data_IF_027484715031
#
_entry.id   IF_027484715031
#
_cell.length_a   1.000
_cell.length_b   1.000
_cell.length_c   1.000
_cell.angle_alpha   90.00
_cell.angle_beta   90.00
_cell.angle_gamma   90.00
#
_symmetry.space_group_name_H-M   'P 1'
#
loop_
_entity.id
_entity.type
_entity.pdbx_description
1 polymer ?
#
# COMPACT_ATOMS: atom_id res chain seq x y z
N UNK A 1 -22.11 -33.70 55.61
CA UNK A 1 -21.14 -32.71 54.92
C UNK A 1 -21.50 -31.45 54.65
N UNK A 2 -21.05 -30.29 55.70
CA UNK A 2 -21.57 -29.18 55.48
C UNK A 2 -20.90 -28.28 54.56
N UNK A 3 -22.04 -28.10 53.43
CA UNK A 3 -20.90 -27.12 52.58
C UNK A 3 -21.18 -26.03 52.85
N UNK A 4 -19.61 -25.39 52.90
CA UNK A 4 -19.28 -24.21 53.80
C UNK A 4 -19.86 -22.53 52.67
N UNK A 5 -21.04 -22.58 52.88
CA UNK A 5 -21.57 -21.43 51.99
C UNK A 5 -20.81 -20.03 51.81
N UNK A 6 -20.76 -19.60 52.76
CA UNK A 6 -19.64 -18.45 52.66
C UNK A 6 -18.53 -18.64 52.32
N UNK A 7 -17.55 -19.40 51.82
CA UNK A 7 -16.23 -20.06 50.83
C UNK A 7 -16.83 -19.45 49.31
N UNK A 8 -17.76 -20.35 49.60
CA UNK A 8 -18.29 -19.96 47.49
C UNK A 8 -19.04 -18.58 47.35
N UNK A 9 -19.34 -17.89 48.03
CA UNK A 9 -20.18 -16.54 48.53
C UNK A 9 -18.86 -15.50 48.15
N UNK A 10 -17.82 -15.76 48.80
CA UNK A 10 -16.46 -15.05 49.09
C UNK A 10 -15.48 -15.05 47.68
N UNK A 11 -15.60 -16.31 47.03
CA UNK A 11 -14.97 -16.83 45.68
C UNK A 11 -15.93 -16.31 44.56
N UNK A 12 -16.73 -15.91 44.77
CA UNK A 12 -17.92 -15.35 43.70
C UNK A 12 -17.52 -13.81 43.74
N UNK A 13 -17.79 -13.49 44.87
CA UNK A 13 -17.23 -11.85 44.94
C UNK A 13 -15.77 -11.55 44.60
N UNK A 14 -14.81 -12.29 44.78
CA UNK A 14 -13.09 -12.05 44.28
C UNK A 14 -13.03 -12.21 42.78
N UNK A 15 -14.55 -13.25 41.98
CA UNK A 15 -13.84 -13.25 41.00
C UNK A 15 -15.22 -11.92 40.35
N UNK A 16 -16.27 -11.41 40.97
CA UNK A 16 -16.43 -10.32 40.39
C UNK A 16 -15.78 -9.28 40.57
N UNK A 17 -15.15 -8.95 41.04
CA UNK A 17 -13.92 -8.19 41.59
C UNK A 17 -13.00 -8.03 40.54
N UNK A 18 -12.69 -9.14 40.28
CA UNK A 18 -11.40 -9.05 39.33
C UNK A 18 -12.12 -9.00 37.97
N UNK A 19 -12.96 -9.42 37.63
CA UNK A 19 -13.40 -9.05 36.13
C UNK A 19 -13.84 -7.84 36.05
N UNK A 20 -14.33 -6.88 36.84
CA UNK A 20 -14.29 -5.12 37.10
C UNK A 20 -13.11 -4.57 36.95
N UNK A 21 -12.23 -5.41 37.76
CA UNK A 21 -11.27 -4.43 38.04
C UNK A 21 -10.47 -4.63 36.02
N UNK A 22 -10.42 -5.46 35.66
CA UNK A 22 -9.78 -6.22 34.63
C UNK A 22 -10.35 -5.23 33.62
N UNK A 23 -11.69 -4.88 33.68
CA UNK A 23 -12.23 -4.39 32.61
C UNK A 23 -12.28 -2.80 32.83
N UNK A 24 -12.23 -2.10 33.91
CA UNK A 24 -11.67 -0.95 34.18
C UNK A 24 -10.06 -0.38 33.76
N UNK A 25 -9.50 -1.48 34.14
CA UNK A 25 -8.45 -1.25 33.53
C UNK A 25 -8.09 -1.32 32.32
N UNK A 26 -9.10 -2.06 31.29
CA UNK A 26 -8.93 -1.37 29.92
C UNK A 26 -9.59 -0.54 29.35
N UNK A 27 -10.84 0.49 30.09
CA UNK A 27 -11.18 1.33 29.72
C UNK A 27 -10.85 2.42 30.30
N UNK A 28 -9.70 2.24 31.06
CA UNK A 28 -8.65 3.24 31.51
C UNK A 28 -6.90 3.37 30.14
N UNK A 29 -7.15 1.87 29.91
CA UNK A 29 -6.08 2.03 28.63
C UNK A 29 -6.57 2.76 27.44
N UNK A 30 -7.68 2.45 27.17
CA UNK A 30 -8.60 3.13 26.09
C UNK A 30 -8.64 4.12 26.01
N UNK A 31 -8.97 4.91 27.32
CA UNK A 31 -9.37 6.44 27.34
C UNK A 31 -7.83 7.45 27.56
N UNK A 32 -6.56 6.83 27.76
CA UNK A 32 -5.57 7.59 28.10
C UNK A 32 -4.98 7.44 26.48
N UNK A 33 -5.23 6.28 25.74
CA UNK A 33 -4.64 6.08 24.12
C UNK A 33 -5.76 7.49 23.61
N UNK A 34 -6.99 7.75 23.66
CA UNK A 34 -7.31 8.83 23.02
C UNK A 34 -7.48 10.07 23.56
N UNK A 35 -6.81 9.97 24.54
CA UNK A 35 -6.41 11.41 25.33
C UNK A 35 -5.03 11.73 24.66
N UNK A 36 -4.19 11.34 24.59
CA UNK A 36 -2.71 11.47 23.55
C UNK A 36 -2.93 11.09 22.47
N UNK A 37 -3.34 10.68 21.39
CA UNK A 37 -4.04 11.35 20.08
C UNK A 37 -4.89 12.63 19.73
N UNK A 38 -5.40 12.77 21.05
CA UNK A 38 -5.86 14.35 20.84
C UNK A 38 -5.71 15.67 21.14
N UNK A 39 -3.97 15.42 22.42
CA UNK A 39 -2.96 15.91 22.06
C UNK A 39 -2.08 16.47 21.26
N UNK A 40 -1.48 14.95 20.52
CA UNK A 40 -0.74 15.78 19.12
C UNK A 40 -1.34 16.33 18.30
N UNK A 41 -2.91 15.95 17.96
CA UNK A 41 -3.49 16.67 16.67
C UNK A 41 -3.91 18.70 17.20
N UNK A 42 -4.03 18.77 18.13
CA UNK A 42 -3.88 20.00 19.08
C UNK A 42 -2.42 20.96 18.11
N UNK A 43 -1.70 20.26 17.80
CA UNK A 43 -0.17 21.15 17.67
C UNK A 43 -0.40 21.14 16.69
N UNK A 44 -0.78 20.82 16.11
CA UNK A 44 -0.68 20.49 14.27
C UNK A 44 -1.25 22.00 13.73
N UNK A 45 -2.37 22.00 14.47
CA UNK A 45 -3.22 23.22 13.93
C UNK A 45 -2.82 25.15 13.84
N UNK A 46 -1.27 24.96 14.09
CA UNK A 46 -0.84 26.18 14.28
C UNK A 46 0.17 26.39 12.94
N UNK A 47 -0.09 26.10 11.79
CA UNK A 47 0.94 26.70 11.15
C UNK A 47 0.01 26.93 9.81
N UNK A 48 -0.64 27.72 9.66
CA UNK A 48 -1.47 28.31 8.52
C UNK A 48 -1.43 29.77 8.59
N UNK A 49 -0.42 30.14 7.72
CA UNK A 49 -0.64 31.31 7.71
C UNK A 49 -0.15 31.50 6.03
N UNK A 50 -1.13 32.15 5.06
CA UNK A 50 -1.25 32.54 3.71
C UNK A 50 -0.05 32.48 2.74
N UNK A 51 0.13 31.57 2.03
CA UNK A 51 0.93 32.07 0.65
C UNK A 51 -0.23 31.99 -0.49
N UNK A 52 -0.78 33.03 -1.47
CA UNK A 52 -1.29 33.03 -2.48
C UNK A 52 -0.79 31.75 -3.50
N UNK A 53 -1.42 31.35 -4.50
CA UNK A 53 -1.33 30.22 -5.35
C UNK A 53 -0.85 30.95 -6.57
N UNK A 54 -0.09 32.10 -6.80
CA UNK A 54 -0.12 32.89 -8.20
C UNK A 54 0.59 31.81 -8.90
N UNK A 55 -0.36 31.08 -9.73
CA UNK A 55 0.14 30.24 -11.26
C UNK A 55 1.97 29.53 -11.71
N UNK A 56 2.53 28.61 -11.02
CA UNK A 56 3.59 28.68 -11.48
C UNK A 56 3.68 27.21 -12.35
N UNK A 57 3.69 27.65 -13.79
CA UNK A 57 3.93 26.69 -14.87
C UNK A 57 4.61 25.33 -14.44
N UNK A 58 4.07 24.50 -14.68
CA UNK A 58 4.74 22.99 -14.99
C UNK A 58 6.04 22.77 -16.19
N UNK A 59 6.57 23.64 -16.30
CA UNK A 59 7.62 23.09 -17.04
C UNK A 59 8.86 22.29 -15.41
N UNK A 60 9.38 21.25 -15.65
CA UNK A 60 10.17 20.71 -14.49
C UNK A 60 11.03 21.64 -14.83
N UNK A 61 11.43 22.77 -14.49
CA UNK A 61 12.51 23.63 -13.77
C UNK A 61 13.03 23.08 -12.85
N UNK A 62 13.84 22.26 -13.17
CA UNK A 62 15.39 21.76 -11.97
C UNK A 62 15.00 22.49 -10.79
N UNK A 63 14.77 22.51 -9.39
CA UNK A 63 15.24 23.07 -8.25
C UNK A 63 16.57 22.97 -7.72
N UNK A 64 17.61 23.89 -8.47
CA UNK A 64 19.11 23.39 -7.25
C UNK A 64 18.97 23.02 -6.29
N UNK A 65 18.20 23.38 -5.40
CA UNK A 65 18.31 23.36 -3.83
C UNK A 65 17.93 21.55 -3.08
N UNK A 66 18.51 20.53 -3.57
CA UNK A 66 18.73 19.87 -3.41
C UNK A 66 20.18 19.27 -2.90
N UNK A 67 21.04 20.04 -2.43
CA UNK A 67 22.00 19.84 -1.71
C UNK A 67 22.42 18.13 -1.76
N UNK A 68 22.78 16.97 -2.17
CA UNK A 68 23.52 15.93 -1.42
C UNK A 68 25.14 16.59 -1.40
N UNK A 69 25.29 16.28 0.45
CA UNK A 69 26.17 16.87 0.92
C UNK A 69 27.05 15.95 0.31
N UNK A 70 28.15 16.53 -0.38
CA UNK A 70 28.90 16.07 -1.40
C UNK A 70 30.52 14.76 -0.27
N UNK A 71 30.10 14.64 0.56
CA UNK A 71 31.34 13.80 1.11
C UNK A 71 31.27 12.69 2.09
N UNK A 72 30.80 11.37 1.35
CA UNK A 72 30.24 10.46 1.66
C UNK A 72 30.48 9.31 0.73
N UNK A 73 31.26 8.40 0.57
CA UNK A 73 31.21 7.26 -0.25
C UNK A 73 30.03 7.26 -0.98
N UNK A 74 30.25 6.80 -2.36
CA UNK A 74 29.19 7.23 -3.15
C UNK A 74 27.78 6.19 -2.82
N UNK A 75 26.63 6.67 -1.50
CA UNK A 75 25.90 6.05 -1.37
C UNK A 75 25.34 5.27 -2.47
N UNK A 76 24.71 3.86 -2.28
CA UNK A 76 23.98 2.89 -2.99
C UNK A 76 22.61 3.21 -2.73
N UNK A 77 22.02 3.65 -3.67
CA UNK A 77 20.12 4.10 -3.67
C UNK A 77 19.78 2.68 -4.01
N UNK A 78 18.66 2.31 -3.20
CA UNK A 78 17.71 1.36 -3.09
C UNK A 78 16.51 1.89 -2.99
N UNK A 79 15.37 1.40 -4.35
CA UNK A 79 14.19 1.55 -3.32
C UNK A 79 13.36 0.70 -3.17
N UNK A 80 12.95 1.13 -1.40
CA UNK A 80 11.96 0.36 -0.66
C UNK A 80 10.55 0.14 -1.36
N UNK A 81 9.56 -1.23 -1.27
CA UNK A 81 8.43 -0.57 -1.78
C UNK A 81 7.38 -2.09 -0.80
N UNK A 82 6.78 -1.45 -0.25
CA UNK A 82 6.16 -2.46 0.81
C UNK A 82 4.56 -2.70 0.53
N UNK A 83 4.12 -2.20 -1.08
CA UNK A 83 2.78 -1.95 -0.85
C UNK A 83 2.70 -2.23 -2.84
N UNK A 84 1.09 -2.76 -3.49
CA UNK A 84 1.37 -2.45 -4.58
C UNK A 84 1.08 -1.43 -5.25
N UNK A 85 0.37 -0.25 -4.41
CA UNK A 85 0.32 0.89 -5.17
C UNK A 85 2.18 1.68 -4.68
N UNK A 86 2.35 1.60 -4.02
CA UNK A 86 3.89 2.02 -4.59
C UNK A 86 4.78 1.19 -5.74
N UNK A 87 4.68 0.18 -5.68
CA UNK A 87 4.86 -0.73 -7.02
C UNK A 87 4.61 0.56 -8.25
N UNK A 88 3.16 0.34 -8.24
CA UNK A 88 2.62 0.98 -9.35
C UNK A 88 3.06 2.95 -8.98
N UNK A 89 2.80 3.62 -8.27
CA UNK A 89 4.11 4.69 -8.30
C UNK A 89 5.05 4.88 -8.89
N UNK A 90 6.36 3.65 -8.53
CA UNK A 90 7.99 3.29 -8.64
C UNK A 90 7.67 3.26 -10.54
N UNK A 91 7.00 2.20 -10.95
CA UNK A 91 6.84 1.84 -12.04
C UNK A 91 6.70 2.87 -13.09
N UNK A 92 5.65 3.87 -12.58
CA UNK A 92 4.86 5.17 -13.21
C UNK A 92 6.07 6.21 -13.19
N UNK A 93 7.11 6.12 -12.62
CA UNK A 93 7.79 7.11 -12.76
C UNK A 93 9.31 7.20 -13.36
N UNK A 94 9.57 5.86 -13.34
CA UNK A 94 10.18 5.31 -14.46
C UNK A 94 10.02 5.42 -16.02
N UNK A 95 8.70 5.30 -16.11
CA UNK A 95 8.07 5.60 -17.75
C UNK A 95 8.08 7.04 -17.45
N UNK A 96 7.92 7.62 -16.96
CA UNK A 96 7.86 9.45 -16.78
C UNK A 96 9.06 10.08 -17.22
N UNK A 97 10.33 8.75 -16.20
CA UNK A 97 11.60 9.15 -16.72
C UNK A 97 11.93 8.96 -18.22
N UNK A 98 11.79 8.24 -18.72
CA UNK A 98 11.99 7.66 -20.24
C UNK A 98 11.34 8.53 -21.10
N UNK A 99 9.97 8.73 -20.66
CA UNK A 99 9.32 9.82 -21.50
C UNK A 99 10.18 10.99 -21.76
N UNK A 100 10.21 11.99 -20.61
CA UNK A 100 10.92 13.03 -20.19
C UNK A 100 12.10 13.52 -20.71
N UNK A 101 13.25 11.97 -21.00
CA UNK A 101 14.55 12.07 -21.79
C UNK A 101 14.29 12.26 -23.19
N UNK A 102 13.42 11.33 -23.63
CA UNK A 102 13.15 11.74 -24.88
C UNK A 102 12.66 12.64 -25.65
N UNK A 103 11.87 13.58 -25.08
CA UNK A 103 11.07 15.02 -24.99
C UNK A 103 12.41 16.22 -25.18
N UNK A 104 13.51 16.09 -23.95
CA UNK A 104 14.14 17.19 -23.77
C UNK A 104 15.45 16.50 -24.91
N UNK A 105 15.42 15.25 -25.46
CA UNK A 105 16.50 15.62 -26.30
C UNK A 105 16.55 15.29 -28.01
N UNK A 106 14.76 15.44 -28.37
CA UNK A 106 13.87 15.16 -29.77
C UNK A 106 14.77 14.04 -29.89
N UNK A 107 14.40 12.65 -29.48
CA UNK A 107 14.88 11.74 -29.85
C UNK A 107 14.06 11.00 -30.88
N UNK A 108 14.67 10.90 -31.99
CA UNK A 108 13.29 10.03 -33.43
C UNK A 108 12.50 8.87 -32.84
N UNK A 109 12.92 7.89 -32.66
CA UNK A 109 12.43 6.87 -31.66
C UNK A 109 12.77 6.44 -29.89
N UNK A 110 11.88 5.79 -29.67
CA UNK A 110 12.29 5.05 -28.72
C UNK A 110 12.99 4.02 -28.23
N UNK A 111 13.13 3.23 -29.36
CA UNK A 111 14.36 2.23 -29.65
C UNK A 111 15.41 2.59 -29.21
N UNK A 112 15.65 3.64 -29.91
CA UNK A 112 17.19 4.31 -30.00
C UNK A 112 17.38 4.72 -28.68
N UNK A 113 16.34 5.30 -27.86
CA UNK A 113 16.55 5.71 -26.21
C UNK A 113 16.99 4.39 -25.54
N UNK A 114 16.04 3.51 -25.76
CA UNK A 114 16.07 2.74 -24.84
C UNK A 114 17.53 2.05 -25.06
N UNK A 115 18.26 1.66 -26.04
CA UNK A 115 19.04 0.54 -26.05
C UNK A 115 20.61 1.67 -26.32
N UNK A 116 20.32 2.50 -26.00
CA UNK A 116 22.02 3.49 -26.55
C UNK A 116 21.64 4.65 -25.41
N UNK A 117 20.62 4.90 -24.08
CA UNK A 117 20.73 5.99 -23.30
C UNK A 117 21.62 5.49 -21.76
N UNK A 118 22.73 6.22 -21.62
CA UNK A 118 23.16 6.01 -20.33
C UNK A 118 21.98 6.09 -19.39
N UNK A 119 21.31 7.16 -19.50
CA UNK A 119 20.47 7.37 -18.02
C UNK A 119 18.89 6.70 -17.86
N UNK A 120 18.52 5.78 -19.16
CA UNK A 120 17.58 4.75 -19.60
C UNK A 120 18.31 3.61 -18.84
N UNK A 121 19.60 2.97 -19.09
CA UNK A 121 20.21 2.05 -18.07
C UNK A 121 20.23 2.31 -16.56
N UNK A 122 20.80 3.49 -16.67
CA UNK A 122 20.75 3.93 -15.02
C UNK A 122 19.66 3.97 -14.31
N UNK A 123 18.63 4.43 -15.01
CA UNK A 123 17.01 3.93 -14.06
C UNK A 123 16.53 2.73 -13.98
N UNK A 124 16.94 1.73 -14.91
CA UNK A 124 16.59 0.50 -14.94
C UNK A 124 17.56 -0.35 -14.59
N UNK A 125 18.82 -0.17 -13.81
CA UNK A 125 19.61 -0.86 -13.06
C UNK A 125 19.63 -0.24 -11.13
N UNK A 126 18.61 0.72 -11.47
CA UNK A 126 18.13 0.88 -9.64
C UNK A 126 17.91 -0.57 -9.01
N UNK A 127 18.51 -0.32 -7.77
CA UNK A 127 17.74 -1.67 -7.06
C UNK A 127 17.03 -1.81 -6.46
N UNK A 128 15.53 -2.72 -6.34
CA UNK A 128 14.64 -2.95 -5.54
C UNK A 128 14.12 -3.57 -4.68
N UNK A 129 13.80 -3.27 -3.67
CA UNK A 129 13.68 -4.07 -2.34
C UNK A 129 12.19 -4.16 -2.66
N UNK A 130 11.45 -5.52 -2.84
CA UNK A 130 10.21 -5.50 -2.81
C UNK A 130 9.18 -6.21 -1.32
N UNK A 131 8.42 -6.18 -0.91
CA UNK A 131 8.01 -6.80 -0.10
C UNK A 131 6.95 -8.48 -0.22
N UNK A 132 6.76 -8.46 -1.93
CA UNK A 132 6.35 -9.81 -2.31
C UNK A 132 5.71 -9.77 -3.22
N UNK A 133 5.25 -10.71 -3.48
CA UNK A 133 4.87 -11.09 -5.00
C UNK A 133 3.76 -10.22 -5.76
N UNK A 134 2.89 -9.80 -5.05
CA UNK A 134 2.06 -8.74 -5.51
C UNK A 134 2.55 -7.31 -5.87
N UNK A 135 3.39 -7.29 -5.25
CA UNK A 135 4.24 -5.75 -5.73
C UNK A 135 5.29 -6.40 -7.33
N UNK A 136 5.79 -7.60 -6.49
CA UNK A 136 7.17 -7.89 -7.92
C UNK A 136 6.24 -8.09 -9.18
N UNK A 137 4.16 -8.38 -9.28
CA UNK A 137 4.28 -8.43 -10.80
C UNK A 137 3.62 -7.31 -10.87
N UNK A 138 3.58 -6.29 -9.97
CA UNK A 138 3.46 -4.47 -10.66
C UNK A 138 4.66 -4.33 -11.15
N UNK A 139 5.73 -4.50 -10.88
CA UNK A 139 7.44 -4.34 -11.27
C UNK A 139 7.58 -5.10 -12.42
N UNK A 140 7.15 -5.87 -12.65
CA UNK A 140 7.89 -7.32 -13.80
C UNK A 140 6.74 -7.40 -14.67
N UNK A 141 5.35 -6.83 -14.63
CA UNK A 141 4.24 -7.51 -15.54
C UNK A 141 4.18 -6.09 -16.52
N UNK A 142 3.50 -5.84 -17.89
CA UNK A 142 3.39 -5.23 -18.71
C UNK A 142 1.79 -4.82 -17.81
N UNK A 143 1.57 -3.41 -17.90
CA UNK A 143 0.29 -2.66 -17.16
C UNK A 143 -0.42 -1.90 -18.46
N UNK A 144 -1.27 -1.77 -18.83
CA UNK A 144 -1.82 -1.03 -19.14
C UNK A 144 -1.68 0.02 -18.82
N UNK A 145 -2.18 1.77 -19.60
CA UNK A 145 -2.01 2.77 -18.83
C UNK A 145 -3.53 2.99 -18.08
N UNK A 146 -4.59 2.36 -17.94
CA UNK A 146 -5.86 2.56 -17.23
C UNK A 146 -5.16 1.48 -15.92
N UNK A 147 -4.31 1.32 -15.79
CA UNK A 147 -3.61 0.50 -14.20
C UNK A 147 -2.91 1.30 -13.73
N UNK A 148 -2.75 2.66 -14.19
CA UNK A 148 -1.88 4.06 -13.78
C UNK A 148 -3.18 5.17 -13.75
N UNK A 149 -4.41 5.09 -14.43
CA UNK A 149 -5.53 6.08 -14.67
C UNK A 149 -5.45 6.95 -13.26
N UNK A 150 -5.43 6.69 -12.28
CA UNK A 150 -5.42 7.60 -10.79
C UNK A 150 -4.47 8.37 -10.80
N UNK A 151 -3.32 7.92 -11.18
CA UNK A 151 -1.75 8.83 -11.07
C UNK A 151 -2.10 9.58 -12.42
N UNK A 152 -2.20 9.24 -13.70
CA UNK A 152 -2.67 10.04 -14.35
C UNK A 152 -3.52 10.89 -14.50
N UNK A 153 -4.47 10.54 -14.53
CA UNK A 153 -5.79 11.97 -14.72
C UNK A 153 -5.66 13.14 -13.59
N UNK A 154 -4.83 12.81 -11.66
CA UNK A 154 -4.76 13.85 -11.36
C UNK A 154 -3.70 14.27 -11.57
N UNK A 155 -1.99 14.01 -11.89
CA UNK A 155 -1.33 14.57 -12.51
C UNK A 155 -1.76 15.71 -13.93
N UNK A 156 -2.53 14.95 -15.02
CA UNK A 156 -3.14 15.79 -15.77
C UNK A 156 -4.01 16.87 -15.44
N UNK A 157 -5.03 16.73 -13.94
CA UNK A 157 -5.32 17.59 -13.29
C UNK A 157 -5.01 18.98 -13.01
N UNK A 158 -3.76 18.33 -12.35
CA UNK A 158 -2.94 19.62 -11.92
C UNK A 158 -2.10 19.91 -12.90
N UNK A 159 -1.83 19.66 -14.14
CA UNK A 159 -1.20 19.86 -14.94
C UNK A 159 -1.70 19.92 -16.50
N UNK A 160 -2.86 20.95 -17.00
CA UNK A 160 -2.75 20.86 -18.16
C UNK A 160 -2.22 20.33 -19.51
N UNK A 161 -1.18 20.19 -19.26
CA UNK A 161 0.19 20.01 -20.21
C UNK A 161 0.85 18.93 -20.22
N UNK A 162 0.75 18.01 -19.50
CA UNK A 162 1.61 16.67 -19.48
C UNK A 162 0.80 15.70 -19.65
N UNK A 163 0.41 15.26 -21.19
CA UNK A 163 -1.02 14.05 -21.34
C UNK A 163 0.32 13.47 -22.47
N UNK A 164 1.00 12.54 -21.50
CA UNK A 164 1.92 11.19 -22.28
C UNK A 164 0.71 10.65 -23.09
N UNK A 165 1.05 10.61 -24.48
CA UNK A 165 -0.05 9.67 -25.36
C UNK A 165 -0.26 8.08 -25.09
N UNK A 166 -1.23 7.59 -24.77
CA UNK A 166 -1.07 6.27 -24.58
C UNK A 166 -0.71 5.03 -25.42
N UNK A 167 -0.55 5.25 -27.03
CA UNK A 167 0.45 4.60 -27.47
C UNK A 167 2.22 4.71 -26.99
N UNK A 168 2.20 5.72 -27.00
CA UNK A 168 3.66 6.35 -26.27
C UNK A 168 3.91 5.88 -24.43
N UNK A 169 2.72 5.69 -24.00
CA UNK A 169 3.29 5.03 -22.82
C UNK A 169 3.39 3.98 -22.75
N UNK A 170 2.15 2.85 -23.97
CA UNK A 170 2.08 1.50 -23.64
C UNK A 170 3.74 1.01 -24.34
N UNK A 171 3.99 1.75 -25.12
CA UNK A 171 5.36 1.74 -25.83
C UNK A 171 6.43 1.25 -24.97
N UNK A 172 6.57 2.63 -24.03
CA UNK A 172 7.58 2.45 -23.04
C UNK A 172 7.37 1.78 -21.56
N UNK A 173 6.10 1.46 -21.97
CA UNK A 173 6.20 0.23 -20.42
C UNK A 173 6.42 -1.02 -20.86
N UNK A 174 5.96 -1.44 -22.17
CA UNK A 174 6.57 -2.90 -22.41
C UNK A 174 7.84 -2.73 -22.82
N UNK A 175 8.71 -1.57 -23.46
CA UNK A 175 10.15 -1.84 -23.53
C UNK A 175 10.87 -1.71 -22.12
N UNK A 176 10.50 -1.47 -20.88
CA UNK A 176 10.99 -1.18 -19.77
C UNK A 176 11.04 -2.64 -19.08
N UNK A 177 10.10 -3.53 -19.66
CA UNK A 177 10.45 -5.26 -19.51
C UNK A 177 10.22 -4.92 -17.44
N UNK A 178 10.92 -6.30 -16.78
CA UNK A 178 11.33 -6.30 -15.88
C UNK A 178 12.44 -5.29 -15.25
N UNK A 179 11.93 -4.83 -14.03
CA UNK A 179 12.90 -3.63 -13.29
C UNK A 179 13.71 -4.73 -12.13
N UNK A 180 14.68 -4.01 -11.84
CA UNK A 180 15.64 -4.61 -10.45
C UNK A 180 15.37 -5.18 -9.57
N UNK A 181 14.19 -6.53 -9.39
CA UNK A 181 14.20 -6.41 -7.99
C UNK A 181 15.37 -7.16 -7.53
N UNK A 182 15.98 -7.12 -6.48
CA UNK A 182 16.97 -7.52 -5.90
C UNK A 182 17.04 -8.34 -4.77
N UNK A 183 15.65 -8.04 -3.85
CA UNK A 183 15.34 -8.86 -2.73
C UNK A 183 13.53 -8.49 -2.49
N UNK A 184 13.27 -9.90 -2.08
CA UNK A 184 11.92 -9.99 -1.77
C UNK A 184 11.76 -11.20 -0.43
N UNK A 185 10.93 -11.20 0.56
CA UNK A 185 10.94 -11.65 1.93
C UNK A 185 10.65 -13.17 1.59
N UNK A 186 10.43 -14.09 2.31
CA UNK A 186 10.13 -15.45 2.23
C UNK A 186 8.31 -15.39 2.70
N UNK A 187 7.65 -13.97 3.23
CA UNK A 187 6.49 -14.08 3.42
C UNK A 187 6.03 -12.60 3.18
N UNK A 188 5.52 -12.08 3.07
CA UNK A 188 4.65 -10.90 2.10
C UNK A 188 4.23 -9.74 3.38
N UNK A 189 5.69 -9.51 4.29
CA UNK A 189 5.43 -9.02 5.56
C UNK A 189 6.23 -8.11 5.97
N UNK A 190 5.76 -7.14 6.61
CA UNK A 190 6.88 -5.97 6.56
C UNK A 190 7.79 -6.27 7.94
N UNK A 191 7.34 -7.40 8.77
CA UNK A 191 7.98 -7.71 9.75
C UNK A 191 9.72 -8.72 9.42
N UNK A 192 8.52 -9.46 8.27
CA UNK A 192 9.16 -10.52 7.65
C UNK A 192 10.41 -10.05 6.87
N UNK A 193 10.25 -8.81 6.19
CA UNK A 193 10.92 -7.89 4.87
C UNK A 193 11.94 -7.54 5.87
N UNK A 194 11.58 -6.53 7.10
CA UNK A 194 12.86 -6.37 7.84
C UNK A 194 13.80 -7.00 8.15
N UNK A 195 13.13 -8.39 9.04
CA UNK A 195 14.37 -9.20 9.57
C UNK A 195 15.13 -10.21 8.76
N UNK A 196 14.61 -10.07 7.37
CA UNK A 196 15.25 -10.90 6.28
C UNK A 196 16.16 -10.13 5.86
N UNK A 197 15.59 -9.03 5.35
CA UNK A 197 16.63 -7.78 4.44
C UNK A 197 18.09 -7.67 5.44
N UNK A 198 17.74 -7.57 6.55
CA UNK A 198 19.03 -7.78 7.63
C UNK A 198 19.93 -8.59 7.73
N UNK A 199 19.42 -10.01 7.92
CA UNK A 199 19.64 -11.02 8.19
C UNK A 199 20.08 -11.82 6.73
N UNK A 200 19.57 -11.75 5.75
CA UNK A 200 20.00 -12.44 4.77
C UNK A 200 20.51 -11.09 3.22
N UNK A 201 20.41 -10.30 3.26
CA UNK A 201 20.90 -9.49 2.35
C UNK A 201 21.58 -8.56 2.42
N UNK A 202 21.46 -7.17 3.54
CA UNK A 202 22.45 -6.81 3.90
C UNK A 202 23.62 -7.82 4.62
N UNK A 203 23.20 -8.38 5.54
CA UNK A 203 25.16 -8.83 6.62
C UNK A 203 25.71 -9.94 5.35
N UNK A 204 24.76 -10.22 4.20
CA UNK A 204 25.94 -11.36 3.50
C UNK A 204 26.19 -10.36 1.53
N UNK A 205 26.23 -9.16 2.35
CA UNK A 205 26.91 -8.39 0.79
C UNK A 205 27.76 -7.54 1.65
N UNK A 206 28.51 -7.32 0.76
CA UNK A 206 29.57 -6.21 0.52
C UNK A 206 29.12 -4.74 1.05
N UNK A 207 28.16 -4.59 0.65
CA UNK A 207 27.32 -2.81 0.79
C UNK A 207 27.29 -2.57 2.47
N UNK A 208 28.11 -1.38 2.30
CA UNK A 208 28.55 -0.75 3.40
C UNK A 208 27.60 0.57 3.53
N UNK A 209 27.43 1.37 2.66
CA UNK A 209 26.72 2.45 2.71
C UNK A 209 24.90 2.14 1.59
N UNK A 210 24.17 2.56 2.65
CA UNK A 210 23.14 2.23 1.49
C UNK A 210 21.95 3.21 2.08
N UNK A 211 21.48 4.09 0.83
CA UNK A 211 20.23 4.84 1.17
C UNK A 211 18.84 4.11 0.38
N UNK A 212 17.82 3.92 1.43
CA UNK A 212 16.34 3.13 0.55
C UNK A 212 15.61 4.55 0.95
N UNK A 213 15.12 4.95 -0.24
CA UNK A 213 13.93 5.64 -0.71
C UNK A 213 12.52 4.76 -0.61
N UNK A 214 11.73 5.21 0.50
CA UNK A 214 10.70 4.63 0.87
C UNK A 214 9.06 4.71 -0.19
N UNK A 215 8.97 4.66 -1.12
CA UNK A 215 7.82 5.07 -1.36
C UNK A 215 6.50 3.77 -0.59
N UNK A 216 5.60 4.94 0.25
CA UNK A 216 5.18 4.32 1.16
C UNK A 216 3.73 4.98 1.57
N UNK A 217 2.74 4.98 2.05
CA UNK A 217 1.47 4.97 2.89
C UNK A 217 1.49 5.92 4.13
N UNK A 218 1.32 6.98 3.77
CA UNK A 218 0.56 7.75 5.40
C UNK A 218 0.65 7.17 6.43
N UNK A 219 -0.79 6.21 6.19
CA UNK A 219 -1.14 5.41 7.62
C UNK A 219 0.00 4.41 7.89
N UNK A 220 1.26 4.12 6.72
CA UNK A 220 2.44 3.07 7.18
C UNK A 220 2.58 2.85 8.33
N UNK A 221 2.61 2.04 9.30
CA UNK A 221 3.34 2.09 10.95
C UNK A 221 4.41 1.43 10.70
N UNK A 222 4.53 0.58 9.57
CA UNK A 222 6.17 -0.04 9.30
C UNK A 222 7.48 0.47 9.61
N UNK A 223 8.15 0.12 10.77
CA UNK A 223 9.26 1.24 11.25
C UNK A 223 10.43 0.37 10.57
N UNK A 224 11.32 1.05 9.59
CA UNK A 224 12.45 0.71 8.68
C UNK A 224 13.69 1.30 9.55
N UNK A 225 13.66 2.70 9.64
CA UNK A 225 14.34 3.15 10.47
C UNK A 225 15.22 2.81 11.52
N UNK A 226 15.26 1.80 11.35
CA UNK A 226 16.02 0.58 13.11
C UNK A 226 17.28 0.10 11.89
N UNK A 227 16.98 -0.46 10.90
CA UNK A 227 17.80 -0.92 9.71
C UNK A 227 19.66 -0.91 10.08
N UNK A 228 19.59 0.49 10.52
CA UNK A 228 20.83 1.03 11.21
C UNK A 228 20.84 0.38 12.19
N UNK A 229 20.38 -0.04 13.28
CA UNK A 229 20.75 -0.22 14.11
C UNK A 229 21.63 -1.62 15.07
N UNK A 230 21.25 -2.89 13.71
CA UNK A 230 21.10 -4.47 14.21
C UNK A 230 22.63 -4.75 13.78
N UNK A 231 23.91 -3.81 13.68
CA UNK A 231 25.32 -4.32 12.81
C UNK A 231 26.27 -4.75 14.29
N UNK A 232 25.23 -3.81 15.62
CA UNK A 232 26.63 -3.70 16.83
C UNK A 232 26.74 -5.01 17.68
N UNK A 233 26.30 -6.12 17.10
CA UNK A 233 26.76 -7.94 17.93
C UNK A 233 27.15 -8.55 17.06
N UNK A 234 28.41 -8.71 16.56
CA UNK A 234 29.18 -9.66 16.34
C UNK A 234 30.84 -8.67 15.75
N UNK A 235 31.85 -9.44 16.60
CA UNK A 235 32.92 -9.05 17.09
C UNK A 235 33.59 -9.29 15.40
N UNK A 236 34.05 -8.13 14.57
CA UNK A 236 34.85 -8.15 13.37
C UNK A 236 34.14 -8.03 12.05
N UNK A 237 32.92 -7.23 12.33
CA UNK A 237 31.94 -6.45 10.73
C UNK A 237 32.08 -5.42 10.96
N UNK A 238 32.23 -4.58 9.82
CA UNK A 238 32.30 -4.08 8.86
C UNK A 238 30.86 -3.27 9.55
N UNK A 239 30.58 -2.28 9.96
CA UNK A 239 30.01 -1.00 9.98
C UNK A 239 29.09 -0.89 9.27
N UNK A 240 27.99 -1.30 9.12
CA UNK A 240 26.87 -0.29 7.96
C UNK A 240 26.08 0.83 8.04
N UNK A 241 26.16 1.65 7.22
CA UNK A 241 25.09 2.71 7.49
C UNK A 241 24.11 2.76 6.13
N UNK A 242 23.14 2.19 6.56
CA UNK A 242 21.37 2.12 6.32
C UNK A 242 20.72 3.04 6.47
N UNK A 243 20.72 4.03 5.74
CA UNK A 243 19.47 5.11 5.75
C UNK A 243 18.19 4.80 4.87
N UNK A 244 17.06 5.03 6.12
CA UNK A 244 16.06 4.48 5.07
C UNK A 244 15.50 6.40 5.54
N UNK A 245 14.46 7.00 3.85
CA UNK A 245 13.91 7.84 4.12
C UNK A 245 12.49 7.74 3.33
N UNK A 246 11.39 7.50 4.07
CA UNK A 246 10.38 7.37 4.11
C UNK A 246 9.33 8.55 3.54
N UNK A 247 9.14 8.70 1.97
CA UNK A 247 8.31 9.39 1.57
C UNK A 247 6.81 8.97 1.14
N UNK A 248 5.60 9.76 1.90
CA UNK A 248 4.09 9.38 1.85
C UNK A 248 3.64 10.08 0.40
N UNK A 249 3.46 8.87 -0.42
CA UNK A 249 3.47 9.22 -1.87
C UNK A 249 2.22 8.90 -1.97
N UNK A 250 1.09 7.99 -0.80
CA UNK A 250 -0.20 8.02 -1.36
C UNK A 250 -0.72 7.48 0.24
N UNK A 251 -1.96 7.74 0.13
CA UNK A 251 -2.83 7.12 1.66
C UNK A 251 -4.32 6.64 1.34
N UNK A 252 -4.91 6.02 2.05
CA UNK A 252 -6.00 5.24 2.19
C UNK A 252 -7.13 6.73 2.58
N UNK A 253 -8.06 6.84 1.68
CA UNK A 253 -9.29 7.73 2.50
C UNK A 253 -10.43 6.92 2.45
N UNK A 254 -11.31 6.73 3.08
CA UNK A 254 -12.76 7.04 3.87
C UNK A 254 -13.04 7.01 2.50
N UNK A 255 -14.55 6.17 1.83
CA UNK A 255 -15.57 6.87 1.10
C UNK A 255 -16.97 6.77 2.20
N UNK A 256 -17.47 8.30 2.17
CA UNK A 256 -18.80 8.28 3.02
C UNK A 256 -19.95 7.84 2.14
N UNK A 257 -20.59 7.45 1.87
CA UNK A 257 -21.97 7.49 1.22
C UNK A 257 -22.85 8.10 2.13
N UNK A 258 -23.89 8.65 1.30
CA UNK A 258 -25.37 9.26 1.74
C UNK A 258 -26.37 7.90 1.94
N UNK A 259 -27.55 8.12 3.06
CA UNK A 259 -28.44 7.09 2.74
C UNK A 259 -28.72 6.25 1.91
N UNK A 260 -28.61 6.94 0.66
CA UNK A 260 -29.61 6.81 -0.37
C UNK A 260 -28.71 5.36 -1.35
N UNK A 261 -27.17 4.91 -1.00
CA UNK A 261 -26.24 3.76 -1.54
C UNK A 261 -27.24 2.29 -0.66
N UNK A 262 -28.55 1.94 -1.18
CA UNK A 262 -28.66 0.52 -0.24
C UNK A 262 -27.95 -0.63 -1.24
N UNK A 263 -27.28 -1.43 -0.44
CA UNK A 263 -27.10 -2.59 -0.55
C UNK A 263 -27.93 -3.67 -0.31
N UNK A 264 -28.54 -4.89 -1.18
CA UNK A 264 -29.59 -5.67 -1.10
C UNK A 264 -29.11 -6.82 0.23
N UNK A 265 -29.86 -6.93 0.82
CA UNK A 265 -29.29 -7.70 2.38
C UNK A 265 -28.87 -9.36 1.34
N UNK A 266 -29.59 -9.46 0.64
CA UNK A 266 -29.21 -10.67 -0.51
C UNK A 266 -27.93 -10.56 -1.53
N UNK A 267 -26.85 -10.16 -0.57
CA UNK A 267 -25.34 -9.78 -1.27
C UNK A 267 -24.02 -10.16 -0.92
N UNK A 268 -22.80 -11.08 -1.09
CA UNK A 268 -22.09 -11.11 -1.11
C UNK A 268 -21.02 -10.40 -0.54
N UNK A 269 -20.62 -9.69 0.38
CA UNK A 269 -19.86 -8.27 0.49
C UNK A 269 -18.37 -8.93 0.23
N UNK A 270 -17.64 -8.38 -0.23
CA UNK A 270 -16.31 -8.88 -0.39
C UNK A 270 -15.58 -7.54 -0.25
N UNK A 271 -14.49 -8.33 1.22
CA UNK A 271 -13.76 -7.18 2.06
C UNK A 271 -12.39 -7.14 1.95
N UNK A 272 -11.14 -6.76 0.84
CA UNK A 272 -9.95 -6.94 0.77
C UNK A 272 -8.77 -6.47 1.47
N UNK A 273 -9.19 -5.53 2.49
CA UNK A 273 -8.01 -5.22 3.87
C UNK A 273 -9.50 -4.49 4.80
N UNK A 274 -8.52 -4.18 6.13
CA UNK A 274 -8.85 -3.89 7.53
C UNK A 274 -9.42 -2.84 7.06
N UNK A 275 -9.14 -1.83 6.43
CA UNK A 275 -9.35 -0.38 6.00
C UNK A 275 -11.02 -0.16 5.56
N UNK A 276 -10.81 -1.20 4.26
CA UNK A 276 -11.97 -1.39 3.49
C UNK A 276 -13.11 -2.60 4.55
N UNK A 277 -12.79 -2.99 5.33
CA UNK A 277 -13.80 -3.73 5.93
C UNK A 277 -14.37 -1.99 7.28
N UNK A 278 -13.79 -2.04 8.09
CA UNK A 278 -13.90 -0.31 8.75
C UNK A 278 -14.72 0.58 8.35
N UNK A 279 -14.70 1.23 7.01
CA UNK A 279 -14.88 2.13 6.38
C UNK A 279 -16.59 1.01 5.86
N UNK A 280 -16.57 0.01 5.36
CA UNK A 280 -18.28 -0.89 4.95
C UNK A 280 -18.58 -0.72 6.13
N UNK A 281 -18.40 -1.10 7.49
CA UNK A 281 -19.08 -0.96 8.74
C UNK A 281 -19.65 0.07 8.86
N UNK A 282 -18.80 1.31 8.78
CA UNK A 282 -19.25 2.26 8.78
C UNK A 282 -20.48 3.12 8.16
N UNK A 283 -20.48 2.59 6.93
CA UNK A 283 -21.51 3.18 5.72
C UNK A 283 -22.70 2.54 5.97
N UNK A 284 -22.60 0.82 6.00
CA UNK A 284 -24.05 0.03 5.77
C UNK A 284 -23.73 -1.02 7.21
N UNK A 285 -22.98 -0.85 8.21
CA UNK A 285 -23.50 -1.93 9.45
C UNK A 285 -22.95 -3.18 8.96
N UNK A 286 -23.71 -4.35 9.69
CA UNK A 286 -23.33 -5.92 9.31
C UNK A 286 -24.30 -6.34 9.50
N UNK A 287 -25.33 -6.18 8.73
CA UNK A 287 -26.67 -6.54 8.39
C UNK A 287 -26.68 -7.33 7.54
N UNK A 288 -25.58 -8.10 6.93
CA UNK A 288 -25.17 -9.20 5.69
C UNK A 288 -25.13 -10.30 5.81
N UNK A 289 -25.83 -11.39 5.65
CA UNK A 289 -25.86 -13.07 6.10
C UNK A 289 -24.44 -13.43 5.47
N UNK A 290 -23.60 -13.05 4.58
CA UNK A 290 -22.55 -13.44 3.79
C UNK A 290 -20.93 -12.24 3.28
N UNK A 291 -20.13 -12.77 4.02
CA UNK A 291 -19.21 -12.10 3.77
C UNK A 291 -18.08 -12.85 3.62
N UNK A 292 -17.02 -12.42 2.65
CA UNK A 292 -15.45 -12.63 2.52
C UNK A 292 -14.95 -11.99 2.48
N UNK A 293 -13.61 -12.13 3.38
CA UNK A 293 -12.54 -11.16 3.70
C UNK A 293 -11.32 -11.83 3.04
N UNK A 294 -10.43 -10.93 2.67
CA UNK A 294 -8.91 -11.19 2.41
C UNK A 294 -8.00 -11.47 3.41
N UNK A 295 -7.52 -12.58 3.93
CA UNK A 295 -6.84 -13.10 5.13
C UNK A 295 -7.22 -12.94 6.52
N UNK A 296 -6.79 -13.60 7.74
CA UNK A 296 -6.93 -14.33 8.59
C UNK A 296 -6.78 -12.71 9.74
N UNK A 297 -6.49 -11.51 9.20
CA UNK A 297 -6.79 -10.08 9.94
C UNK A 297 -7.80 -9.57 9.77
N UNK A 298 -8.29 -9.56 8.45
CA UNK A 298 -9.57 -9.08 8.75
C UNK A 298 -10.48 -9.89 8.79
N UNK A 299 -10.55 -11.39 8.91
CA UNK A 299 -11.60 -11.94 9.11
C UNK A 299 -11.64 -11.92 10.57
N UNK A 300 -10.87 -11.50 11.87
CA UNK A 300 -10.24 -11.28 13.41
C UNK A 300 -11.10 -10.07 13.31
N UNK A 301 -11.39 -8.99 12.86
CA UNK A 301 -11.82 -8.07 12.21
C UNK A 301 -13.46 -8.02 12.12
N UNK A 302 -13.35 -8.85 11.13
CA UNK A 302 -15.01 -8.98 11.09
C UNK A 302 -16.08 -9.50 12.07
N UNK A 303 -15.37 -10.91 13.32
CA UNK A 303 -15.90 -11.05 13.84
C UNK A 303 -15.65 -10.15 15.24
N UNK A 304 -14.73 -8.90 15.17
CA UNK A 304 -15.27 -8.84 16.61
C UNK A 304 -16.18 -7.22 15.99
N UNK A 305 -16.31 -7.15 14.69
CA UNK A 305 -17.71 -6.19 14.47
C UNK A 305 -18.68 -6.99 14.22
N UNK A 306 -19.53 -8.23 14.23
CA UNK A 306 -20.31 -8.99 14.94
C UNK A 306 -20.77 -9.83 13.76
N UNK A 307 -19.65 -10.01 12.40
CA UNK A 307 -20.64 -10.25 11.44
C UNK A 307 -20.72 -11.59 11.21
N UNK A 308 -21.83 -12.25 10.49
CA UNK A 308 -22.33 -13.93 10.41
C UNK A 308 -21.60 -14.50 9.66
N UNK A 309 -22.12 -15.15 8.55
CA UNK A 309 -21.22 -15.74 8.00
C UNK A 309 -19.63 -15.02 7.64
N UNK A 310 -18.80 -15.47 7.74
CA UNK A 310 -17.28 -14.94 7.44
C UNK A 310 -16.22 -15.96 6.99
N UNK A 311 -16.16 -15.60 5.42
CA UNK A 311 -15.42 -16.44 5.03
C UNK A 311 -13.45 -16.10 4.61
N UNK A 312 -13.09 -16.63 4.78
CA UNK A 312 -11.51 -16.24 4.19
C UNK A 312 -10.42 -17.06 3.83
N UNK A 313 -9.41 -16.84 2.86
CA UNK A 313 -8.25 -17.55 2.21
C UNK A 313 -7.47 -17.76 3.38
N UNK A 314 -6.92 -18.71 3.84
CA UNK A 314 -5.46 -18.61 4.51
C UNK A 314 -4.35 -18.17 4.18
N UNK A 315 -3.98 -18.30 3.24
CA UNK A 315 -2.83 -17.82 2.03
C UNK A 315 -2.74 -16.47 1.99
N UNK A 316 -4.32 -15.50 1.67
CA UNK A 316 -4.21 -14.33 1.57
C UNK A 316 -4.26 -14.24 0.10
N UNK A 317 -4.19 -15.27 -0.33
CA UNK A 317 -4.04 -15.37 -1.97
C UNK A 317 -5.24 -15.00 -2.63
N UNK A 318 -5.62 -14.03 -4.26
CA UNK A 318 -6.23 -13.81 -4.85
C UNK A 318 -7.31 -15.20 -5.24
N UNK A 319 -6.37 -15.97 -5.88
CA UNK A 319 -6.88 -17.12 -6.39
C UNK A 319 -7.86 -17.90 -5.48
N UNK A 320 -7.40 -18.15 -4.43
CA UNK A 320 -7.90 -18.94 -3.03
C UNK A 320 -9.32 -18.19 -2.55
N UNK A 321 -9.54 -16.51 -2.76
CA UNK A 321 -10.24 -15.92 -2.46
C UNK A 321 -11.33 -16.10 -3.36
N UNK A 322 -11.02 -15.88 -4.42
CA UNK A 322 -12.22 -16.29 -5.93
C UNK A 322 -12.66 -17.87 -5.72
N UNK A 323 -11.93 -18.42 -5.25
CA UNK A 323 -12.48 -19.83 -5.71
C UNK A 323 -13.71 -20.21 -4.04
N UNK A 324 -13.29 -19.40 -2.88
CA UNK A 324 -14.23 -19.33 -1.95
C UNK A 324 -15.15 -18.44 -2.19
N UNK A 325 -15.36 -17.59 -2.96
CA UNK A 325 -16.30 -16.47 -3.44
C UNK A 325 -17.38 -17.49 -4.41
N UNK A 326 -16.96 -18.24 -5.61
CA UNK A 326 -17.36 -18.84 -6.76
C UNK A 326 -17.95 -19.90 -5.95
N UNK A 327 -17.29 -20.58 -5.34
CA UNK A 327 -17.96 -22.28 -4.33
C UNK A 327 -19.23 -21.16 -3.52
N UNK A 328 -18.98 -20.61 -2.42
CA UNK A 328 -20.71 -19.69 -2.04
C UNK A 328 -21.05 -19.76 -3.21
N UNK A 329 -21.43 -18.62 -3.96
CA UNK A 329 -22.42 -17.88 -4.61
C UNK A 329 -23.12 -19.36 -5.18
N UNK A 330 -22.19 -20.21 -5.58
CA UNK A 330 -22.94 -21.43 -6.38
C UNK A 330 -24.10 -22.07 -5.34
N UNK A 331 -23.50 -22.63 -4.29
CA UNK A 331 -23.84 -22.75 -3.15
C UNK A 331 -24.90 -22.15 -2.77
N UNK A 332 -25.16 -21.19 -3.11
CA UNK A 332 -25.80 -20.00 -2.34
C UNK A 332 -27.37 -19.96 -3.44
N UNK A 333 -27.12 -19.92 -4.71
CA UNK A 333 -27.86 -19.99 -5.75
C UNK A 333 -28.48 -21.06 -5.68
N UNK A 334 -28.27 -22.64 -5.49
CA UNK A 334 -28.72 -24.01 -5.65
C UNK A 334 -29.49 -24.07 -4.46
N UNK A 335 -28.85 -23.50 -3.24
CA UNK A 335 -29.69 -23.58 -2.22
C UNK A 335 -31.38 -23.00 -1.82
N UNK A 336 -31.02 -21.94 -2.50
CA UNK A 336 -31.76 -20.88 -1.84
C UNK A 336 -33.07 -20.31 -3.14
N UNK A 337 -32.70 -20.88 -4.51
CA UNK A 337 -33.34 -20.23 -5.49
C UNK A 337 -33.13 -18.87 -5.49
N UNK A 338 -32.21 -18.22 -4.64
CA UNK A 338 -32.67 -16.64 -5.35
C UNK A 338 -31.50 -16.49 -5.99
N UNK A 339 -31.42 -14.98 -6.20
CA UNK A 339 -30.61 -14.16 -7.06
C UNK A 339 -29.42 -13.54 -5.97
N UNK A 340 -28.67 -13.88 -5.91
CA UNK A 340 -27.01 -13.11 -4.89
C UNK A 340 -26.65 -12.21 -5.88
N UNK A 341 -26.36 -10.81 -5.10
CA UNK A 341 -25.18 -10.34 -6.13
C UNK A 341 -24.06 -9.89 -5.13
N UNK A 342 -23.15 -9.88 -6.44
CA UNK A 342 -21.63 -9.77 -5.24
C UNK A 342 -21.22 -8.48 -5.03
N UNK A 343 -20.71 -8.11 -4.17
CA UNK A 343 -20.67 -6.71 -3.81
C UNK A 343 -18.77 -6.58 -3.64
N UNK A 344 -18.08 -5.74 -4.54
CA UNK A 344 -16.50 -5.66 -4.74
C UNK A 344 -16.59 -4.28 -4.03
N UNK A 345 -15.79 -4.18 -2.75
CA UNK A 345 -15.74 -2.99 -2.18
C UNK A 345 -14.65 -2.08 -2.45
N UNK A 346 -13.34 -2.28 -3.24
CA UNK A 346 -12.50 -1.38 -4.00
C UNK A 346 -12.99 -0.53 -4.91
N UNK A 347 -11.74 -0.12 -5.15
CA UNK A 347 -11.93 1.17 -6.47
C UNK A 347 -11.75 0.30 -7.68
N UNK A 348 -13.13 0.61 -8.81
CA UNK A 348 -13.02 0.13 -10.28
C UNK A 348 -11.54 -0.43 -11.00
N UNK A 349 -10.90 -0.22 -10.75
CA UNK A 349 -9.04 -0.09 -11.31
C UNK A 349 -9.07 -1.45 -11.13
N UNK A 350 -9.17 -1.61 -9.44
CA UNK A 350 -7.82 -2.74 -8.52
C UNK A 350 -9.34 -4.01 -8.40
N UNK A 351 -10.04 -3.97 -9.26
CA UNK A 351 -11.16 -5.41 -9.31
C UNK A 351 -11.31 -6.01 -10.76
N UNK A 352 -10.36 -5.37 -11.23
CA UNK A 352 -10.72 -6.00 -12.76
C UNK A 352 -10.04 -7.43 -12.93
N UNK A 353 -9.35 -8.08 -12.51
CA UNK A 353 -9.22 -9.87 -12.04
C UNK A 353 -10.42 -10.33 -11.77
N UNK A 354 -10.80 -9.58 -10.69
CA UNK A 354 -12.34 -10.19 -9.94
C UNK A 354 -13.79 -10.42 -10.97
N UNK A 355 -13.70 -9.32 -11.41
CA UNK A 355 -14.47 -8.68 -12.47
C UNK A 355 -14.44 -9.51 -13.69
N UNK A 356 -13.40 -9.51 -14.32
CA UNK A 356 -13.21 -10.69 -15.55
C UNK A 356 -14.13 -12.19 -15.14
N UNK A 357 -13.31 -12.29 -13.96
CA UNK A 357 -14.05 -13.94 -13.81
C UNK A 357 -15.32 -14.09 -13.38
N UNK A 358 -15.75 -13.22 -12.67
CA UNK A 358 -17.08 -13.35 -12.58
C UNK A 358 -17.89 -12.57 -13.71
N UNK A 359 -18.05 -12.05 -14.64
CA UNK A 359 -18.68 -11.54 -15.53
C UNK A 359 -18.59 -13.14 -16.61
N UNK A 360 -17.36 -13.63 -16.56
CA UNK A 360 -17.20 -14.44 -17.53
C UNK A 360 -18.15 -16.38 -16.71
N UNK A 361 -18.28 -15.85 -15.81
CA UNK A 361 -19.11 -17.26 -15.00
C UNK A 361 -20.61 -16.59 -14.48
N UNK A 362 -20.62 -15.03 -15.24
CA UNK A 362 -22.65 -15.26 -15.27
C UNK A 362 -22.57 -14.90 -13.69
N UNK A 363 -21.87 -14.51 -12.73
CA UNK A 363 -22.10 -13.72 -11.65
C UNK A 363 -22.34 -12.15 -11.60
N UNK A 364 -23.65 -12.01 -11.18
CA UNK A 364 -23.97 -10.19 -11.03
C UNK A 364 -22.85 -9.51 -9.75
N UNK A 365 -22.29 -8.64 -10.29
CA UNK A 365 -21.57 -7.75 -9.51
C UNK A 365 -22.24 -6.56 -9.38
N UNK A 366 -21.48 -5.55 -8.51
CA UNK A 366 -21.69 -4.10 -7.80
C UNK A 366 -20.79 -3.77 -7.20
N UNK A 367 -20.22 -2.78 -7.63
CA UNK A 367 -18.38 -2.20 -7.34
C UNK A 367 -19.31 -1.04 -6.30
N UNK A 368 -18.69 -0.89 -5.19
CA UNK A 368 -19.37 -0.32 -4.01
C UNK A 368 -17.49 0.53 -3.04
N UNK A 369 -17.00 1.26 -3.59
CA UNK A 369 -15.71 1.54 -3.15
C UNK A 369 -15.85 2.15 -1.68
N UNK A 370 -15.63 1.23 -0.55
CA UNK A 370 -15.87 1.84 0.55
C UNK A 370 -14.25 2.81 0.82
N UNK A 371 -12.88 2.35 0.04
CA UNK A 371 -11.94 3.45 0.17
C UNK A 371 -11.48 4.22 -1.27
N UNK A 372 -10.98 4.95 -1.10
CA UNK A 372 -10.02 5.67 -2.32
C UNK A 372 -8.51 5.98 -2.30
N UNK A 373 -7.54 5.65 -2.95
CA UNK A 373 -6.49 5.92 -2.97
C UNK A 373 -6.51 7.47 -2.95
N UNK A 374 -5.86 8.21 -2.04
CA UNK A 374 -5.28 9.46 -2.16
C UNK A 374 -4.08 9.85 -2.85
N UNK A 375 -3.13 10.12 -3.80
CA UNK A 375 -2.36 10.58 -4.36
C UNK A 375 -1.59 11.75 -2.93
N UNK A 376 -0.26 12.18 -2.83
CA UNK A 376 0.33 13.31 -2.56
C UNK A 376 1.86 12.97 -3.80
N UNK A 377 0.88 14.45 -4.39
CA UNK A 377 2.02 14.17 -5.91
C UNK A 377 3.27 14.89 -5.37
N UNK A 378 3.22 15.74 -4.80
CA UNK A 378 4.54 16.70 -4.10
C UNK A 378 5.68 15.73 -3.52
N UNK A 379 5.05 14.83 -3.14
CA UNK A 379 5.92 13.67 -2.60
C UNK A 379 6.60 12.42 -3.53
N UNK A 380 5.30 12.44 -4.72
CA UNK A 380 5.68 11.84 -5.68
C UNK A 380 6.84 12.38 -6.15
N UNK A 381 6.72 13.86 -6.78
CA UNK A 381 7.97 14.71 -7.35
C UNK A 381 8.94 14.91 -6.34
N UNK A 382 9.00 14.58 -5.32
CA UNK A 382 10.36 14.66 -4.60
C UNK A 382 10.82 12.99 -4.94
N UNK A 383 9.81 11.92 -4.80
CA UNK A 383 10.99 10.35 -5.45
C UNK A 383 11.46 10.81 -6.50
N UNK A 384 10.70 11.10 -7.55
CA UNK A 384 11.39 11.39 -9.20
C UNK A 384 12.56 12.27 -9.14
N UNK A 385 12.58 13.36 -8.40
CA UNK A 385 13.52 14.06 -8.44
C UNK A 385 14.85 13.50 -7.66
N UNK A 386 14.85 13.07 -6.42
CA UNK A 386 15.67 12.03 -5.92
C UNK A 386 16.34 11.05 -6.35
N UNK A 387 15.50 10.77 -7.52
CA UNK A 387 15.95 9.52 -8.81
C UNK A 387 16.74 10.07 -9.69
N UNK A 388 16.05 10.87 -10.10
CA UNK A 388 16.88 11.96 -11.31
C UNK A 388 18.52 12.32 -11.08
N UNK A 389 18.40 13.33 -9.64
CA UNK A 389 19.64 13.34 -8.70
C UNK A 389 20.77 12.61 -8.94
N UNK A 390 20.04 11.55 -8.58
CA UNK A 390 20.93 10.39 -7.93
C UNK A 390 21.88 9.37 -9.17
N UNK A 391 20.68 9.62 -10.55
CA UNK A 391 21.32 9.02 -11.35
C UNK A 391 22.66 9.78 -12.32
N UNK A 392 21.69 11.60 -12.21
CA UNK A 392 22.74 12.49 -12.81
C UNK A 392 23.71 12.86 -12.51
N UNK A 393 24.63 11.99 -10.88
CA UNK A 393 25.80 11.91 -10.07
C UNK A 393 26.77 10.46 -10.83
N UNK A 394 25.43 9.77 -11.52
CA UNK A 394 26.40 8.52 -11.28
C UNK A 394 27.24 8.67 -13.17
N UNK A 395 26.53 9.32 -13.93
CA UNK A 395 27.03 9.89 -15.44
C UNK A 395 27.41 10.68 -15.24
#
# INVERSE_FOLDING_TARGET
>A
MEINLLKYIFFFLIYIISSVCYKLRNFLSDSFLKLNNIKTNRNILKYNKEVNPSSKKWSLKYNENITLLKNEEKEKLYVLITSPEGARIYRFLVILFIYNLKREQNCKSFEILMDNHRYVSEILKIPIISIGESCNKILNNEFKKSDFFNIYKNISLENKKEIIDNDIFNKINNDIGKLNIVFYPSKSNSTVLKKELICKFFNNTQITNANLVWISSAISNSNFNELSLLNKKKNNKIEKNIRVTKINCYDTKKVVYKKENNINKNSIICLMSNSTALSFYENFGNDFDYVICMGISCYKLLKKLNFKNVYFPEDSKTHSFLNILVNLYNKLKNGYKKEFQVVLTREKDKNEELKRILSELNIPLKIIPCTKTKYNFENIKNVYSLIYSYIKNQI
#
